data_IF_558114753099
#
_entry.id   IF_558114753099
#
_cell.length_a   1.000
_cell.length_b   1.000
_cell.length_c   1.000
_cell.angle_alpha   90.00
_cell.angle_beta   90.00
_cell.angle_gamma   90.00
#
_symmetry.space_group_name_H-M   'P 1'
#
loop_
_entity.id
_entity.type
_entity.pdbx_description
1 polymer ?
#
# COMPACT_ATOMS: atom_id res chain seq x y z
N UNK A 1 -9.23 25.74 21.67
CA UNK A 1 -10.36 25.19 20.79
C UNK A 1 -9.88 24.93 19.54
N UNK A 2 -9.84 23.55 19.28
CA UNK A 2 -8.79 23.22 18.28
C UNK A 2 -9.58 22.58 16.96
N UNK A 3 -10.12 23.58 16.29
CA UNK A 3 -11.47 22.78 15.29
C UNK A 3 -11.02 21.71 14.56
N UNK A 4 -12.19 20.31 14.33
CA UNK A 4 -11.79 19.18 13.66
C UNK A 4 -11.50 19.55 12.08
N UNK A 5 -11.22 20.97 11.71
CA UNK A 5 -11.04 21.27 10.31
C UNK A 5 -9.45 21.47 9.46
N UNK A 6 -8.65 21.55 10.40
CA UNK A 6 -7.11 21.71 9.99
C UNK A 6 -6.35 20.26 10.57
N UNK A 7 -6.94 19.02 10.16
CA UNK A 7 -6.87 17.56 9.82
C UNK A 7 -5.48 18.13 8.47
N UNK A 8 -4.54 17.72 8.39
CA UNK A 8 -4.06 18.10 7.06
C UNK A 8 -4.52 16.72 6.12
N UNK A 9 -4.68 17.31 4.89
CA UNK A 9 -5.50 15.71 3.98
C UNK A 9 -4.14 15.18 3.69
N UNK A 10 -2.85 15.04 3.91
CA UNK A 10 -1.48 14.22 4.16
C UNK A 10 -2.35 13.76 4.78
N UNK A 11 -2.28 13.97 6.31
CA UNK A 11 -2.36 13.06 7.41
C UNK A 11 -3.65 12.18 7.28
N UNK A 12 -4.47 11.88 6.75
CA UNK A 12 -5.94 11.02 6.36
C UNK A 12 -5.29 10.07 5.55
N UNK A 13 -4.44 10.30 4.30
CA UNK A 13 -4.10 9.38 3.59
C UNK A 13 -3.28 8.80 4.03
N UNK A 14 -2.16 8.78 5.30
CA UNK A 14 -1.22 7.76 5.57
C UNK A 14 -2.32 7.00 6.93
N UNK A 15 -2.86 7.36 7.37
CA UNK A 15 -4.51 6.55 8.32
C UNK A 15 -4.81 5.75 7.70
N UNK A 16 -4.90 5.68 6.24
CA UNK A 16 -6.22 4.72 5.45
C UNK A 16 -5.13 3.48 5.42
N UNK A 17 -3.75 3.41 5.30
CA UNK A 17 -2.91 2.32 4.82
C UNK A 17 -2.46 1.36 5.63
N UNK A 18 -2.88 0.13 5.80
CA UNK A 18 -2.39 -1.16 7.03
C UNK A 18 -1.11 -0.35 6.84
N UNK A 19 -0.81 -0.29 8.38
CA UNK A 19 0.73 0.05 9.00
C UNK A 19 1.90 -0.92 8.63
N UNK A 20 1.62 -2.20 7.94
CA UNK A 20 2.21 -2.92 7.53
C UNK A 20 3.15 -3.03 6.37
N UNK A 21 2.62 -2.16 5.30
CA UNK A 21 2.36 -1.90 4.21
C UNK A 21 4.10 -0.75 3.88
N UNK A 22 4.98 -1.12 3.87
CA UNK A 22 6.32 -0.28 2.66
C UNK A 22 5.46 1.06 2.13
N UNK A 23 5.88 1.52 2.61
CA UNK A 23 5.64 3.09 1.68
C UNK A 23 6.22 2.70 0.12
N UNK A 24 5.31 3.81 -0.72
CA UNK A 24 6.14 3.47 -2.05
C UNK A 24 6.68 3.85 -2.48
N UNK A 25 7.56 5.15 -1.84
CA UNK A 25 9.17 5.91 -1.78
C UNK A 25 9.95 4.87 -1.64
N UNK A 26 9.78 3.66 -0.78
CA UNK A 26 10.68 3.05 -0.18
C UNK A 26 10.83 1.48 -1.04
N UNK A 27 9.53 1.43 -1.88
CA UNK A 27 9.28 0.47 -3.01
C UNK A 27 10.21 0.78 -4.28
N UNK A 28 11.44 0.03 -4.42
CA UNK A 28 12.49 0.64 -5.52
C UNK A 28 12.42 -0.72 -6.61
N UNK A 29 11.97 -1.36 -6.23
CA UNK A 29 12.28 -3.09 -6.86
C UNK A 29 10.73 -4.15 -6.53
N UNK A 30 10.53 -4.52 -7.76
CA UNK A 30 9.42 -5.49 -7.17
C UNK A 30 10.16 -6.81 -6.29
N UNK A 31 9.27 -6.82 -5.42
CA UNK A 31 9.39 -8.09 -4.44
C UNK A 31 9.86 -9.41 -4.73
N UNK A 32 9.41 -9.81 -6.19
CA UNK A 32 9.30 -10.99 -6.48
C UNK A 32 10.65 -11.11 -7.81
N UNK A 33 10.36 -10.34 -8.67
CA UNK A 33 11.28 -10.73 -9.99
C UNK A 33 12.61 -9.22 -9.67
N UNK A 34 12.10 -8.10 -8.80
CA UNK A 34 13.33 -7.31 -8.46
C UNK A 34 13.59 -6.60 -9.73
N UNK A 35 12.48 -6.27 -11.01
CA UNK A 35 11.95 -4.78 -11.78
C UNK A 35 12.60 -3.97 -10.86
N UNK A 36 12.88 -3.10 -11.09
CA UNK A 36 13.08 -1.71 -11.29
C UNK A 36 11.48 -0.73 -11.13
N UNK A 37 11.04 -0.24 -10.40
CA UNK A 37 9.76 0.61 -10.49
C UNK A 37 10.30 2.07 -10.67
N UNK A 38 9.89 2.33 -12.38
CA UNK A 38 10.08 3.86 -12.74
C UNK A 38 8.30 4.71 -12.63
N UNK A 39 8.51 5.72 -12.60
CA UNK A 39 7.51 6.43 -12.86
C UNK A 39 6.26 5.85 -13.80
N UNK A 40 6.37 5.31 -14.81
CA UNK A 40 5.47 4.43 -15.70
C UNK A 40 5.14 3.06 -15.14
N UNK A 41 5.66 2.38 -14.05
CA UNK A 41 5.23 1.39 -13.75
C UNK A 41 4.54 1.23 -12.55
N UNK A 42 2.96 1.21 -12.66
CA UNK A 42 2.26 0.61 -11.17
C UNK A 42 3.42 0.06 -10.09
N UNK A 43 2.58 0.21 -8.83
CA UNK A 43 3.39 -0.44 -7.51
C UNK A 43 1.80 -1.23 -7.25
N UNK A 44 1.66 -2.44 -6.70
CA UNK A 44 0.88 -3.08 -6.00
C UNK A 44 1.40 -3.63 -4.61
N UNK A 45 0.17 -3.61 -3.97
CA UNK A 45 0.78 -4.09 -2.65
C UNK A 45 0.15 -5.28 -2.22
N UNK A 46 1.23 -6.26 -2.05
CA UNK A 46 0.54 -7.82 -1.44
C UNK A 46 -0.06 -7.16 -0.14
N UNK A 47 -1.54 -7.64 0.16
CA UNK A 47 -2.01 -7.66 1.09
C UNK A 47 -1.88 -8.05 2.34
N UNK A 48 -1.16 -9.39 2.38
CA UNK A 48 -0.74 -10.23 3.07
C UNK A 48 1.16 -9.87 3.99
N UNK A 49 1.43 -9.06 3.10
CA UNK A 49 3.12 -9.03 3.63
C UNK A 49 3.41 -7.20 3.34
N UNK A 50 2.33 -7.02 2.43
CA UNK A 50 2.74 -5.40 2.48
C UNK A 50 3.98 -4.33 1.25
N UNK A 51 4.33 -5.95 1.17
CA UNK A 51 5.47 -5.56 -0.16
C UNK A 51 4.97 -4.99 -1.41
N UNK A 52 5.84 -4.38 -2.43
CA UNK A 52 5.60 -3.90 -3.49
C UNK A 52 5.48 -4.86 -4.73
N UNK A 53 4.80 -5.05 -5.49
CA UNK A 53 4.85 -6.32 -6.81
C UNK A 53 4.26 -5.23 -7.95
N UNK A 54 5.01 -5.92 -9.48
CA UNK A 54 4.84 -5.53 -10.79
C UNK A 54 3.83 -5.83 -11.09
N UNK A 55 3.01 -5.44 -11.88
CA UNK A 55 1.44 -5.97 -13.06
C UNK A 55 1.51 -7.22 -12.83
N UNK A 56 2.66 -7.93 -13.56
CA UNK A 56 2.94 -9.39 -14.04
C UNK A 56 3.27 -9.71 -12.48
N UNK A 57 3.47 -9.41 -10.87
CA UNK A 57 3.40 -10.01 -9.99
C UNK A 57 2.39 -10.05 -9.22
N UNK A 58 1.01 -9.17 -9.21
CA UNK A 58 0.20 -8.84 -8.63
C UNK A 58 -1.52 -9.07 -8.95
N UNK A 59 -1.16 -10.66 -9.82
CA UNK A 59 -2.15 -11.23 -10.21
C UNK A 59 -2.72 -12.02 -8.93
N UNK A 60 -2.67 -12.71 -8.48
CA UNK A 60 -2.80 -13.24 -7.46
C UNK A 60 -3.70 -12.43 -5.92
N UNK A 61 -4.96 -12.85 -6.02
CA UNK A 61 -5.44 -12.04 -5.06
C UNK A 61 -6.35 -13.31 -4.50
N UNK A 62 -5.63 -13.38 -3.02
CA UNK A 62 -6.48 -14.17 -1.71
C UNK A 62 -7.07 -13.07 -0.87
N UNK A 63 -8.24 -13.81 -0.08
CA UNK A 63 -8.55 -12.83 1.24
C UNK A 63 -7.83 -13.23 2.04
N UNK A 64 -7.20 -12.43 3.21
CA UNK A 64 -6.49 -12.43 3.92
C UNK A 64 -6.95 -12.78 5.27
N UNK A 65 -7.83 -14.13 5.47
CA UNK A 65 -8.31 -14.75 6.68
C UNK A 65 -8.14 -13.71 7.99
N UNK A 66 -6.60 -13.30 8.45
CA UNK A 66 -6.29 -13.32 9.64
C UNK A 66 -6.15 -11.75 9.88
N UNK A 67 -6.58 -11.06 8.86
CA UNK A 67 -6.62 -9.34 8.89
C UNK A 67 -8.23 -8.77 8.84
N UNK A 68 -9.03 -8.75 10.14
CA UNK A 68 -10.57 -8.26 9.68
C UNK A 68 -9.78 -7.11 8.92
N UNK A 69 -11.35 -6.95 7.64
CA UNK A 69 -11.03 -5.96 6.48
C UNK A 69 -11.97 -4.79 7.51
N UNK A 70 -11.41 -4.35 8.58
CA UNK A 70 -12.62 -3.82 9.05
C UNK A 70 -12.84 -2.32 8.63
N UNK A 71 -11.75 -1.60 7.10
CA UNK A 71 -12.40 -0.27 6.63
C UNK A 71 -12.16 -0.47 5.27
N UNK A 72 -13.59 -0.32 4.80
CA UNK A 72 -13.73 0.46 2.90
C UNK A 72 -12.53 0.70 2.47
N UNK A 73 -12.29 0.57 1.17
CA UNK A 73 -11.47 1.49 0.29
C UNK A 73 -12.12 2.80 -0.62
#
# INVERSE_FOLDING_TARGET
>A
MVTVLDIPLGLVKDAARPVHWVPDHKILHCHNCRKEFSVKLSKHHCQACGQGFCDEWSHDRWAVPSRSRDHPV
#
